data_IF_073325186186
#
_entry.id   IF_073325186186
#
_cell.length_a   1.000
_cell.length_b   1.000
_cell.length_c   1.000
_cell.angle_alpha   90.00
_cell.angle_beta   90.00
_cell.angle_gamma   90.00
#
_symmetry.space_group_name_H-M   'P 1'
#
loop_
_entity.id
_entity.type
_entity.pdbx_description
1 polymer ?
#
# COMPACT_ATOMS: atom_id res chain seq x y z
N UNK A 1 2.80 -13.79 7.42
CA UNK A 1 3.39 -13.82 5.58
C UNK A 1 2.46 -13.19 4.76
N UNK A 2 0.76 -13.96 5.43
CA UNK A 2 -0.29 -13.60 4.60
C UNK A 2 -0.41 -12.35 3.68
N UNK A 3 0.32 -11.11 4.33
CA UNK A 3 0.14 -10.17 3.46
C UNK A 3 0.48 -9.98 1.77
N UNK A 4 1.89 -10.86 1.83
CA UNK A 4 2.40 -11.09 0.59
C UNK A 4 2.06 -11.32 -0.76
N UNK A 5 0.46 -11.98 -0.38
CA UNK A 5 -0.35 -12.12 -1.34
C UNK A 5 -1.49 -11.84 -1.28
N UNK A 6 -2.52 -11.98 -0.30
CA UNK A 6 -3.63 -11.14 -0.02
C UNK A 6 -3.31 -9.09 -0.19
N UNK A 7 -2.92 -8.56 -0.20
CA UNK A 7 -2.21 -7.19 -0.80
C UNK A 7 -2.07 -7.21 -1.96
N UNK A 8 -1.34 -7.89 -2.76
CA UNK A 8 -1.73 -7.36 -4.36
C UNK A 8 -2.81 -7.66 -4.62
N UNK A 9 -3.63 -9.44 -5.02
CA UNK A 9 -4.70 -9.70 -4.98
C UNK A 9 -5.89 -8.36 -4.74
N UNK A 10 -5.90 -7.77 -3.59
CA UNK A 10 -6.98 -6.46 -3.60
C UNK A 10 -6.51 -5.25 -4.12
N UNK A 11 -5.30 -5.24 -4.61
CA UNK A 11 -4.91 -3.86 -5.57
C UNK A 11 -5.40 -4.44 -6.90
N UNK A 12 -5.22 -5.35 -7.17
CA UNK A 12 -5.24 -5.87 -8.48
C UNK A 12 -7.16 -6.17 -8.18
N UNK A 13 -7.80 -6.50 -8.11
CA UNK A 13 -9.37 -6.10 -7.87
C UNK A 13 -9.36 -4.92 -7.90
N UNK A 14 -8.86 -4.20 -6.96
CA UNK A 14 -9.50 -2.74 -7.10
C UNK A 14 -9.23 -1.93 -8.88
N UNK A 15 -8.09 -2.41 -9.41
CA UNK A 15 -7.70 -2.13 -10.66
C UNK A 15 -8.52 -2.26 -11.70
N UNK A 16 -8.79 -3.92 -11.63
CA UNK A 16 -9.26 -4.37 -12.64
C UNK A 16 -11.06 -3.83 -12.68
N UNK A 17 -11.64 -3.73 -11.08
CA UNK A 17 -13.03 -2.75 -11.63
C UNK A 17 -12.63 -1.43 -12.33
N UNK A 18 -11.86 -0.50 -12.35
CA UNK A 18 -11.39 0.03 -13.22
C UNK A 18 -11.60 -0.25 -14.72
N UNK A 19 -12.73 0.37 -15.69
CA UNK A 19 -12.97 -0.03 -16.66
C UNK A 19 -12.08 0.59 -17.99
N UNK A 20 -10.12 0.70 -17.84
CA UNK A 20 -9.30 0.98 -18.12
C UNK A 20 -8.78 0.30 -19.48
N UNK A 21 -8.85 1.13 -20.69
CA UNK A 21 -8.31 0.44 -21.48
C UNK A 21 -7.27 -0.70 -21.57
N UNK A 22 -7.00 -1.61 -21.51
CA UNK A 22 -5.80 -2.89 -21.40
C UNK A 22 -4.36 -2.97 -21.41
N UNK A 23 -4.21 -1.58 -22.48
CA UNK A 23 -2.63 -1.76 -22.87
C UNK A 23 -2.22 -0.18 -22.05
N UNK A 24 -3.01 0.19 -21.44
CA UNK A 24 -2.29 1.04 -20.33
C UNK A 24 -2.26 0.84 -18.93
N UNK A 25 -3.09 -0.57 -18.39
CA UNK A 25 -2.94 -0.95 -17.34
C UNK A 25 -2.13 -1.88 -16.78
N UNK A 26 -0.77 -2.38 -17.67
CA UNK A 26 -0.21 -3.09 -17.42
C UNK A 26 1.17 -2.83 -16.41
N UNK A 27 1.87 -1.77 -16.93
CA UNK A 27 2.90 -1.48 -16.24
C UNK A 27 2.58 -0.29 -14.84
N UNK A 28 1.49 0.37 -14.63
CA UNK A 28 0.96 0.90 -13.33
C UNK A 28 0.73 -0.68 -11.96
N UNK A 29 0.17 -1.83 -13.07
CA UNK A 29 0.19 -3.05 -12.33
C UNK A 29 1.07 -3.43 -11.57
N UNK A 30 1.81 -3.45 -12.14
CA UNK A 30 3.05 -4.28 -12.25
C UNK A 30 4.12 -3.22 -10.64
N UNK A 31 4.03 -2.34 -11.95
CA UNK A 31 4.85 -1.01 -10.36
C UNK A 31 3.83 -0.94 -8.84
N UNK A 32 2.55 -1.23 -8.99
CA UNK A 32 1.88 -0.98 -8.30
C UNK A 32 2.21 -2.21 -6.86
N UNK A 33 2.20 -3.85 -8.04
CA UNK A 33 2.34 -5.23 -7.00
C UNK A 33 3.78 -5.21 -6.36
N UNK A 34 5.10 -4.50 -7.35
CA UNK A 34 6.47 -4.19 -7.11
C UNK A 34 6.39 -3.88 -5.37
N UNK A 35 5.79 -2.31 -5.39
CA UNK A 35 5.71 -1.15 -4.43
C UNK A 35 5.41 -1.69 -3.18
N UNK A 36 4.18 -2.74 -3.32
CA UNK A 36 3.45 -3.42 -2.53
C UNK A 36 4.25 -4.24 -1.75
N UNK A 37 5.09 -5.36 -2.48
CA UNK A 37 5.93 -6.15 -2.50
C UNK A 37 6.78 -5.55 -1.48
N UNK A 38 7.82 -4.73 -1.89
CA UNK A 38 8.72 -3.96 -1.62
C UNK A 38 8.56 -3.51 0.53
N UNK A 39 6.92 -2.76 0.20
CA UNK A 39 6.37 -2.05 0.78
C UNK A 39 6.28 -3.38 2.15
N UNK A 40 5.74 -4.48 2.05
CA UNK A 40 5.95 -5.80 2.91
C UNK A 40 6.95 -6.50 3.40
N UNK A 41 7.75 -6.73 2.36
CA UNK A 41 9.11 -7.08 2.81
C UNK A 41 10.03 -5.84 3.87
N UNK A 42 10.11 -4.82 3.70
CA UNK A 42 10.81 -4.14 4.14
C UNK A 42 10.45 -3.79 5.07
N UNK A 43 8.34 -4.24 5.76
CA UNK A 43 7.74 -3.84 7.03
C UNK A 43 8.23 -4.96 7.71
N UNK A 44 8.72 -6.18 7.15
CA UNK A 44 8.97 -7.40 7.80
C UNK A 44 10.45 -7.64 7.98
N UNK A 45 10.99 -7.21 7.57
CA UNK A 45 12.63 -6.83 7.98
C UNK A 45 12.87 -6.19 9.50
N UNK A 46 12.12 -5.28 9.25
CA UNK A 46 11.59 -4.31 10.20
C UNK A 46 11.18 -4.61 11.70
N UNK A 47 10.22 -5.70 11.16
CA UNK A 47 9.62 -6.35 12.16
C UNK A 47 10.24 -7.03 13.47
N UNK A 48 10.95 -7.69 12.22
CA UNK A 48 12.46 -8.95 12.89
C UNK A 48 13.59 -8.19 13.53
N UNK A 49 13.27 -7.00 13.75
CA UNK A 49 14.32 -6.04 14.40
C UNK A 49 14.45 -6.36 16.15
N UNK A 50 14.70 -7.51 16.48
CA UNK A 50 15.12 -7.80 17.53
C UNK A 50 16.35 -8.17 18.21
N UNK A 51 16.31 -7.76 19.41
CA UNK A 51 18.40 -8.45 20.46
C UNK A 51 17.80 -9.76 20.45
N UNK A 52 18.96 -10.68 21.05
CA UNK A 52 19.20 -11.95 21.00
C UNK A 52 18.45 -12.26 22.62
N UNK A 53 17.81 -11.03 23.01
CA UNK A 53 16.99 -10.96 24.45
C UNK A 53 15.55 -10.59 24.09
N UNK A 54 15.67 -10.67 23.08
CA UNK A 54 13.86 -10.51 22.72
C UNK A 54 13.78 -9.03 22.96
N UNK A 55 14.11 -8.54 23.32
CA UNK A 55 14.27 -6.66 23.29
C UNK A 55 13.90 -6.22 22.01
N UNK A 56 12.84 -5.37 21.84
CA UNK A 56 12.68 -4.52 20.10
C UNK A 56 13.97 -3.63 20.36
N UNK A 57 14.80 -3.63 18.87
CA UNK A 57 16.04 -2.41 18.36
C UNK A 57 15.13 -1.77 17.78
N UNK A 58 14.61 -0.39 18.62
CA UNK A 58 13.63 0.59 18.14
C UNK A 58 14.28 1.80 16.81
N UNK A 59 15.84 1.95 16.98
CA UNK A 59 16.64 2.49 16.03
C UNK A 59 16.21 2.09 14.43
N UNK A 60 16.68 0.72 14.28
CA UNK A 60 17.02 -0.28 12.98
C UNK A 60 15.26 -0.59 13.00
N UNK A 61 14.52 -0.78 14.01
CA UNK A 61 13.01 -0.73 13.58
C UNK A 61 12.11 0.67 12.41
N UNK A 62 12.35 1.25 13.22
CA UNK A 62 11.80 2.73 12.66
C UNK A 62 12.76 2.76 11.30
N UNK A 63 14.12 2.88 10.96
CA UNK A 63 14.77 2.65 9.91
C UNK A 63 13.59 1.96 8.21
N UNK A 64 13.42 0.51 9.42
CA UNK A 64 13.07 -0.03 7.86
C UNK A 64 11.54 0.33 7.95
N UNK A 65 10.87 0.81 8.75
CA UNK A 65 9.54 1.32 9.25
C UNK A 65 9.67 2.73 8.12
N UNK A 66 10.46 3.44 8.20
CA UNK A 66 10.65 4.93 7.04
C UNK A 66 11.23 4.14 5.56
N UNK A 67 11.57 3.26 5.53
CA UNK A 67 11.74 2.53 4.42
C UNK A 67 10.72 2.09 3.10
N UNK A 68 9.95 1.14 4.08
CA UNK A 68 8.52 0.66 3.94
C UNK A 68 7.18 1.61 3.51
N UNK A 69 7.34 2.79 4.44
CA UNK A 69 6.60 3.96 4.04
C UNK A 69 6.43 4.35 2.53
N UNK A 70 8.17 4.22 2.68
CA UNK A 70 8.15 5.11 1.09
C UNK A 70 7.44 3.99 -0.40
N UNK A 71 7.51 2.62 0.39
CA UNK A 71 6.65 1.93 -0.96
C UNK A 71 5.12 2.18 -0.44
N UNK A 72 5.11 2.25 0.68
CA UNK A 72 3.16 2.47 0.83
C UNK A 72 2.72 3.79 0.43
N UNK A 73 3.89 4.92 0.51
CA UNK A 73 3.22 6.18 -0.68
C UNK A 73 3.25 6.22 -1.96
N UNK A 74 4.43 5.08 -2.55
CA UNK A 74 4.49 4.25 -3.76
C UNK A 74 3.11 4.33 -4.14
N UNK A 75 2.31 3.30 -3.53
CA UNK A 75 1.31 2.66 -3.69
C UNK A 75 -0.01 3.53 -3.60
N UNK A 76 0.11 4.43 -2.97
CA UNK A 76 -1.03 5.60 -2.93
C UNK A 76 -0.95 6.45 -3.98
N UNK A 77 -0.19 7.04 -4.54
CA UNK A 77 0.55 7.82 -5.80
C UNK A 77 -0.02 6.87 -6.71
N UNK A 78 0.54 6.04 -6.61
CA UNK A 78 -0.32 5.37 -8.22
C UNK A 78 -1.34 4.91 -8.26
N UNK A 79 -2.41 4.61 -7.13
CA UNK A 79 -3.70 4.49 -7.07
C UNK A 79 -4.82 5.57 -7.37
N UNK A 80 -3.64 6.74 -6.78
CA UNK A 80 -4.20 8.64 -7.18
C UNK A 80 -4.40 8.94 -8.92
N UNK A 81 -3.01 8.44 -9.28
CA UNK A 81 -2.90 8.61 -10.42
C UNK A 81 -3.96 8.05 -11.80
N UNK A 82 -3.77 6.66 -10.95
CA UNK A 82 -5.07 5.49 -11.72
C UNK A 82 -6.48 6.13 -11.44
N UNK A 83 -6.68 6.98 -10.44
CA UNK A 83 -7.74 7.15 -10.58
C UNK A 83 -7.93 8.74 -11.06
N UNK A 84 -7.23 9.91 -10.91
CA UNK A 84 -7.28 10.47 -12.04
C UNK A 84 -7.37 10.53 -13.36
N UNK A 85 -6.72 9.40 -13.54
CA UNK A 85 -7.30 9.08 -15.34
C UNK A 85 -8.65 8.45 -15.70
N UNK A 86 -9.06 7.70 -14.61
CA UNK A 86 -10.53 7.31 -14.38
C UNK A 86 -11.53 8.25 -14.57
N UNK A 87 -11.11 9.42 -13.84
CA UNK A 87 -12.60 10.33 -13.49
C UNK A 87 -12.51 11.05 -14.79
N UNK A 88 -11.32 11.42 -15.69
CA UNK A 88 -11.39 12.24 -16.82
C UNK A 88 -12.82 11.16 -18.23
N UNK A 89 -13.30 9.94 -18.11
CA UNK A 89 -13.53 9.31 -18.39
C UNK A 89 -14.94 8.50 -17.86
N UNK A 90 -15.11 9.28 -16.84
CA UNK A 90 -16.46 8.41 -15.96
C UNK A 90 -17.58 9.58 -15.85
N UNK A 91 -18.36 9.34 -15.94
CA UNK A 91 -19.84 10.17 -15.39
C UNK A 91 -19.52 10.65 -13.91
N UNK A 92 -20.35 11.37 -13.29
CA UNK A 92 -20.14 12.33 -12.46
C UNK A 92 -20.70 11.32 -10.88
N UNK A 93 -21.26 10.04 -10.72
CA UNK A 93 -22.11 8.92 -10.30
C UNK A 93 -20.84 7.93 -9.79
N UNK A 94 -19.93 7.83 -10.82
CA UNK A 94 -19.26 6.62 -10.89
C UNK A 94 -18.09 7.21 -10.29
N UNK A 95 -17.69 8.02 -10.16
CA UNK A 95 -16.43 9.26 -9.84
C UNK A 95 -16.88 9.60 -8.09
N UNK A 96 -18.06 9.51 -7.20
CA UNK A 96 -18.07 9.50 -6.48
C UNK A 96 -18.19 8.04 -5.65
N UNK A 97 -18.13 6.74 -6.17
CA UNK A 97 -18.12 5.57 -5.83
C UNK A 97 -16.63 5.24 -5.61
N UNK A 98 -15.99 5.33 -6.44
CA UNK A 98 -14.48 5.41 -6.31
C UNK A 98 -13.50 6.26 -5.72
N UNK A 99 -14.15 7.90 -5.25
CA UNK A 99 -13.61 8.37 -4.70
C UNK A 99 -13.37 7.79 -3.19
N UNK A 100 -15.14 7.89 -2.62
CA UNK A 100 -14.38 6.94 -1.72
C UNK A 100 -14.23 5.53 -1.10
N UNK A 101 -14.01 4.56 -2.55
CA UNK A 101 -13.28 3.45 -1.94
C UNK A 101 -11.69 3.73 -2.07
N UNK A 102 -11.39 4.72 -2.66
CA UNK A 102 -10.02 4.68 -2.04
C UNK A 102 -9.73 5.54 -0.89
N UNK A 103 -10.32 6.30 -1.00
CA UNK A 103 -10.79 6.66 0.51
C UNK A 103 -10.09 5.82 1.50
N UNK A 104 -11.45 4.99 1.62
CA UNK A 104 -11.36 3.80 2.30
C UNK A 104 -10.48 2.66 2.24
N UNK A 105 -9.49 2.65 1.49
CA UNK A 105 -8.18 1.80 1.26
C UNK A 105 -7.03 2.46 2.05
N UNK A 106 -7.10 4.28 1.49
CA UNK A 106 -5.54 4.64 2.11
C UNK A 106 -6.45 4.59 4.07
N UNK A 107 -7.31 5.12 4.05
CA UNK A 107 -7.39 5.29 5.60
C UNK A 107 -7.16 4.01 6.25
N UNK A 108 -7.96 2.87 5.92
CA UNK A 108 -7.93 1.74 6.42
C UNK A 108 -6.41 1.05 6.37
N UNK A 109 -6.04 1.05 5.07
CA UNK A 109 -4.04 0.71 5.58
C UNK A 109 -3.74 1.53 6.27
N UNK A 110 -3.62 2.90 6.25
CA UNK A 110 -2.72 3.82 6.92
C UNK A 110 -2.90 3.50 8.54
N UNK A 111 -3.51 2.10 9.04
CA UNK A 111 -3.90 1.69 9.93
C UNK A 111 -2.26 0.78 10.15
N UNK A 112 -1.74 0.55 9.55
CA UNK A 112 -0.97 -0.91 9.35
C UNK A 112 0.58 -0.20 10.05
N UNK A 113 0.72 1.41 9.33
CA UNK A 113 1.97 1.83 9.55
C UNK A 113 1.88 2.23 11.16
N UNK A 114 0.40 2.88 11.71
CA UNK A 114 0.07 3.30 12.72
C UNK A 114 0.52 1.90 14.24
N UNK A 115 0.10 0.84 13.42
CA UNK A 115 0.51 0.01 14.50
C UNK A 115 1.54 -1.03 14.76
N UNK A 116 2.24 -0.43 13.58
CA UNK A 116 3.51 -0.86 13.58
C UNK A 116 4.88 0.15 14.12
N UNK A 117 4.37 1.31 14.93
CA UNK A 117 4.91 2.32 15.63
C UNK A 117 4.75 1.44 16.81
N UNK A 118 2.98 1.36 17.57
CA UNK A 118 2.67 0.95 18.61
C UNK A 118 4.00 0.53 19.59
N UNK A 119 4.44 -0.86 19.49
CA UNK A 119 5.47 -1.51 20.23
C UNK A 119 7.12 -0.74 20.24
N UNK A 120 6.72 0.65 19.53
CA UNK A 120 8.63 1.45 19.98
C UNK A 120 7.84 2.96 20.71
N UNK A 121 6.24 3.14 21.22
CA UNK A 121 6.25 3.87 22.15
C UNK A 121 5.85 3.28 22.97
N UNK A 122 4.93 2.25 23.08
CA UNK A 122 4.46 1.41 24.55
C UNK A 122 5.41 0.47 24.72
#
# INVERSE_FOLDING_TARGET
MDWTVTTPLLLLARLLGLRLRTRHILRPVTLLILADLFMIFTGYIGNNQISDGGVILAGPRLLWGTISTVGYLTVVSIMWTQFRTYQRAATREEDHSFRTRLLALVTTWGVYPLGYLVPVLF
#
